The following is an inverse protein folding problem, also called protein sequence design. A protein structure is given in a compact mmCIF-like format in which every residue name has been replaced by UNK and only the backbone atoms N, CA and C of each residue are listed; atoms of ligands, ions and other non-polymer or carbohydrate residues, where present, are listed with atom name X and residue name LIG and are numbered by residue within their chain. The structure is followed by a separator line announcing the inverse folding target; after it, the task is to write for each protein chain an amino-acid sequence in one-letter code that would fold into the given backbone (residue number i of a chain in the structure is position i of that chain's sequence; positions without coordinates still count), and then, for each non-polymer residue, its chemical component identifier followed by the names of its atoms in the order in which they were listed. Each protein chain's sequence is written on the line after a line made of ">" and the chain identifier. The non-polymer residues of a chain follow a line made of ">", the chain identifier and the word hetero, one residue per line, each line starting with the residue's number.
data_IF_335828562853
#
_entry.id   IF_335828562853
#
_cell.length_a   1.000
_cell.length_b   1.000
_cell.length_c   1.000
_cell.angle_alpha   90.00
_cell.angle_beta   90.00
_cell.angle_gamma   90.00
#
_symmetry.space_group_name_H-M   'P 1'
#
loop_
_entity.id
_entity.type
_entity.pdbx_description
1 polymer ?
#
# COMPACT_ATOMS: atom_id res chain seq x y z
N UNK A 1 -11.14 6.15 -20.45
CA UNK A 1 -10.44 5.14 -19.78
C UNK A 1 -10.60 5.63 -17.76
N UNK A 2 -9.61 6.73 -17.90
CA UNK A 2 -9.33 7.29 -16.46
C UNK A 2 -11.04 7.60 -16.08
N UNK A 3 -12.32 7.98 -16.85
CA UNK A 3 -13.86 8.40 -16.69
C UNK A 3 -14.17 6.49 -16.12
N UNK A 4 -13.88 5.69 -16.74
CA UNK A 4 -14.40 4.39 -16.67
C UNK A 4 -13.98 3.73 -15.11
N UNK A 5 -12.52 4.51 -15.15
CA UNK A 5 -12.02 3.47 -14.07
C UNK A 5 -12.74 4.18 -12.50
N UNK A 6 -13.10 5.24 -12.65
CA UNK A 6 -13.81 6.17 -11.44
C UNK A 6 -15.23 5.44 -11.51
N UNK A 7 -15.91 5.25 -12.66
CA UNK A 7 -17.47 4.50 -12.47
C UNK A 7 -17.35 3.40 -12.04
N UNK A 8 -16.43 2.32 -12.39
CA UNK A 8 -16.18 1.11 -11.82
C UNK A 8 -16.00 1.14 -10.60
N UNK A 9 -15.47 1.68 -9.82
CA UNK A 9 -14.73 2.02 -8.40
C UNK A 9 -16.38 2.66 -8.02
N UNK A 10 -16.91 3.29 -8.80
CA UNK A 10 -18.36 3.83 -7.49
C UNK A 10 -19.03 2.75 -7.38
N UNK A 11 -19.35 1.64 -9.40
CA UNK A 11 -20.95 1.07 -9.03
C UNK A 11 -19.84 -0.33 -8.15
N UNK A 12 -18.74 -0.47 -8.15
CA UNK A 12 -18.20 -1.76 -6.97
C UNK A 12 -18.31 -1.47 -5.61
N UNK A 13 -18.08 -0.44 -5.14
CA UNK A 13 -18.33 -0.13 -3.88
C UNK A 13 -19.86 0.02 -3.61
N UNK A 14 -20.68 0.38 -4.51
CA UNK A 14 -22.22 0.70 -3.76
C UNK A 14 -22.84 -0.70 -4.20
N UNK A 15 -22.58 -1.48 -4.65
CA UNK A 15 -22.99 -2.45 -4.25
C UNK A 15 -22.49 -3.42 -3.74
N UNK A 16 -21.11 -3.40 -2.67
CA UNK A 16 -20.98 -4.11 -1.63
C UNK A 16 -21.51 -3.57 -0.62
N UNK A 17 -21.81 -1.83 -0.52
CA UNK A 17 -22.32 -1.27 0.74
C UNK A 17 -23.87 -1.79 0.70
N UNK A 18 -24.70 -2.22 -0.23
CA UNK A 18 -25.60 -2.91 -0.17
C UNK A 18 -25.75 -3.85 0.19
N UNK A 19 -24.78 -5.15 -0.05
CA UNK A 19 -24.61 -6.48 0.21
C UNK A 19 -24.49 -6.68 1.78
N UNK A 20 -23.60 -5.54 2.48
CA UNK A 20 -23.41 -5.21 3.84
C UNK A 20 -24.27 -4.68 4.76
N UNK A 21 -24.86 -4.10 3.74
CA UNK A 21 -26.00 -3.05 4.73
C UNK A 21 -26.07 -2.95 6.06
N UNK A 22 -26.49 -4.65 6.17
CA UNK A 22 -27.07 -5.16 7.76
C UNK A 22 -25.86 -4.91 8.88
N UNK A 23 -25.08 -5.21 8.27
CA UNK A 23 -23.78 -4.91 9.45
C UNK A 23 -22.72 -3.67 9.35
N UNK A 24 -23.07 -2.92 10.79
CA UNK A 24 -22.61 -1.37 10.48
C UNK A 24 -20.57 -1.75 10.75
N UNK A 25 -20.10 -2.39 10.97
CA UNK A 25 -19.03 -2.52 10.54
C UNK A 25 -18.09 -3.01 8.80
N UNK A 26 -18.80 -4.09 8.79
CA UNK A 26 -18.44 -3.65 7.28
C UNK A 26 -19.15 -2.48 6.57
N UNK A 27 -19.95 -1.67 6.47
CA UNK A 27 -20.21 -0.66 6.20
C UNK A 27 -19.44 0.27 6.27
N UNK A 28 -18.84 0.83 7.56
CA UNK A 28 -17.83 1.57 7.93
C UNK A 28 -16.62 1.03 7.69
N UNK A 29 -15.89 0.05 7.31
CA UNK A 29 -15.11 -0.90 6.40
C UNK A 29 -14.60 -0.51 5.42
N UNK A 30 -16.17 -0.55 4.13
CA UNK A 30 -16.15 -0.47 3.57
C UNK A 30 -16.52 0.91 2.59
N UNK A 31 -16.69 2.05 3.47
CA UNK A 31 -16.55 3.76 2.93
C UNK A 31 -14.39 4.07 3.61
N UNK A 32 -14.42 3.28 4.70
CA UNK A 32 -12.97 3.77 4.81
C UNK A 32 -12.48 3.03 3.57
N UNK A 33 -12.20 1.80 2.78
CA UNK A 33 -11.41 1.75 1.84
C UNK A 33 -12.11 2.57 0.50
N UNK A 34 -13.28 2.97 0.09
CA UNK A 34 -13.41 3.91 -0.79
C UNK A 34 -12.54 5.17 -0.93
N UNK A 35 -12.71 5.84 0.64
CA UNK A 35 -11.20 6.96 1.18
C UNK A 35 -10.72 6.32 1.07
N UNK A 36 -9.58 5.42 0.97
CA UNK A 36 -8.51 5.28 1.02
C UNK A 36 -7.83 5.01 -0.63
N UNK A 37 -8.68 4.45 -1.59
CA UNK A 37 -8.57 4.46 -3.04
C UNK A 37 -8.86 6.00 -3.68
N UNK A 38 -9.85 6.70 -3.02
CA UNK A 38 -8.90 8.44 -3.07
C UNK A 38 -7.45 8.95 -2.94
N UNK A 39 -7.12 8.53 -1.28
CA UNK A 39 -5.88 8.57 -0.77
C UNK A 39 -4.83 8.58 -1.78
N UNK A 40 -4.68 7.36 -1.92
CA UNK A 40 -4.03 6.37 -2.95
C UNK A 40 -4.07 7.10 -4.61
N UNK A 41 -4.70 7.40 -4.58
CA UNK A 41 -4.58 7.94 -6.35
C UNK A 41 -4.18 9.71 -5.67
N UNK A 42 -4.49 10.30 -4.79
CA UNK A 42 -4.29 11.24 -4.67
C UNK A 42 -2.45 11.45 -4.43
N UNK A 43 -1.76 10.03 -3.66
CA UNK A 43 -0.21 9.73 -3.66
C UNK A 43 -0.25 9.38 -5.04
N UNK A 44 -0.74 8.69 -6.25
CA UNK A 44 -0.09 8.73 -7.25
C UNK A 44 -0.31 9.08 -8.34
N UNK A 45 -0.92 10.26 -8.11
CA UNK A 45 -0.59 11.22 -9.17
C UNK A 45 0.19 12.45 -8.56
N UNK A 46 0.53 12.27 -7.52
CA UNK A 46 1.85 13.10 -7.01
C UNK A 46 3.05 12.79 -7.77
N UNK A 47 3.11 10.93 -7.95
CA UNK A 47 4.44 10.33 -8.22
C UNK A 47 4.11 10.77 -9.96
N UNK A 48 3.34 10.04 -10.32
CA UNK A 48 2.93 10.03 -11.87
C UNK A 48 3.18 10.88 -12.69
N UNK A 49 3.14 12.42 -11.88
CA UNK A 49 3.24 14.17 -12.32
C UNK A 49 4.70 14.09 -12.31
N UNK A 50 5.80 13.47 -11.91
CA UNK A 50 7.14 13.62 -11.47
C UNK A 50 7.90 12.40 -12.64
N UNK A 51 7.49 11.25 -12.38
CA UNK A 51 8.49 10.62 -13.11
C UNK A 51 8.84 11.14 -14.08
N UNK A 52 10.00 10.93 -14.54
CA UNK A 52 10.77 11.37 -16.15
C UNK A 52 10.12 10.30 -16.64
N UNK A 53 10.15 9.01 -16.92
CA UNK A 53 9.36 8.27 -17.91
C UNK A 53 8.31 8.46 -18.18
N UNK A 54 7.70 8.84 -17.52
CA UNK A 54 6.02 9.35 -17.99
C UNK A 54 5.85 10.61 -18.77
N UNK A 55 7.06 11.90 -18.81
CA UNK A 55 6.93 13.11 -18.95
C UNK A 55 6.51 13.07 -20.52
N UNK A 56 7.32 12.23 -21.07
CA UNK A 56 6.93 12.25 -22.85
C UNK A 56 6.02 11.57 -23.41
N UNK A 57 5.11 10.43 -22.47
CA UNK A 57 3.61 9.71 -22.35
C UNK A 57 2.39 10.64 -22.63
N UNK A 58 2.12 10.15 -23.70
CA UNK A 58 0.34 10.98 -23.89
C UNK A 58 -0.48 10.70 -22.71
N UNK A 59 -1.49 11.67 -23.01
CA UNK A 59 -2.51 11.71 -21.87
C UNK A 59 -3.05 10.37 -21.89
N UNK A 60 -3.70 9.45 -23.07
CA UNK A 60 -4.11 8.14 -22.80
C UNK A 60 -3.54 7.32 -22.17
N UNK A 61 -1.79 7.16 -21.97
CA UNK A 61 -1.22 6.34 -21.25
C UNK A 61 -1.13 7.18 -19.81
N UNK A 62 -0.74 8.15 -19.68
CA UNK A 62 -1.52 9.01 -18.33
C UNK A 62 -2.27 8.14 -17.81
N UNK A 63 -3.59 8.55 -18.42
CA UNK A 63 -4.84 7.84 -17.57
C UNK A 63 -5.14 6.50 -17.59
N UNK A 64 -4.25 6.10 -18.57
CA UNK A 64 -4.17 4.63 -18.20
C UNK A 64 -3.58 4.30 -16.58
N UNK A 65 -2.31 4.71 -16.40
CA UNK A 65 -1.32 4.62 -15.35
C UNK A 65 -2.01 5.03 -13.81
N UNK A 66 -2.57 6.10 -14.12
CA UNK A 66 -4.01 6.38 -13.24
C UNK A 66 -5.21 5.80 -12.67
N UNK A 67 -5.23 5.13 -13.93
CA UNK A 67 -6.44 4.12 -13.81
C UNK A 67 -6.04 3.08 -13.12
N UNK A 68 -4.89 2.58 -13.02
CA UNK A 68 -4.32 0.87 -12.38
C UNK A 68 -4.25 1.67 -11.12
N UNK A 69 -3.97 2.94 -11.18
CA UNK A 69 -3.86 3.39 -9.50
C UNK A 69 -4.98 3.18 -8.59
N UNK A 70 -5.83 3.88 -9.66
CA UNK A 70 -7.33 3.92 -8.73
C UNK A 70 -8.03 2.77 -8.35
N UNK A 71 -7.84 1.77 -9.41
CA UNK A 71 -8.21 0.61 -9.00
C UNK A 71 -7.42 -0.69 -8.69
N UNK A 72 -6.68 -0.44 -7.91
CA UNK A 72 -5.33 -1.29 -7.12
C UNK A 72 -6.12 -2.21 -6.22
N UNK A 73 -7.19 -1.65 -5.56
CA UNK A 73 -8.02 -2.16 -4.41
C UNK A 73 -9.11 -2.67 -5.09
N UNK A 74 -9.80 -2.55 -6.47
CA UNK A 74 -11.00 -3.28 -6.81
C UNK A 74 -11.86 -3.87 -6.37
N UNK A 75 -11.35 -5.38 -6.16
CA UNK A 75 -11.81 -6.39 -5.84
C UNK A 75 -11.78 -6.72 -4.11
N UNK A 76 -11.45 -5.54 -3.47
CA UNK A 76 -11.44 -5.50 -1.92
C UNK A 76 -12.81 -5.34 -1.61
N UNK A 77 -13.64 -4.35 -1.93
CA UNK A 77 -15.23 -4.62 -1.81
C UNK A 77 -15.77 -6.35 -2.05
N UNK A 78 -15.03 -7.21 -2.75
CA UNK A 78 -15.44 -8.62 -2.94
C UNK A 78 -14.66 -8.98 -1.88
N UNK A 79 -13.90 -8.71 -1.39
CA UNK A 79 -12.61 -9.28 -0.18
C UNK A 79 -14.12 -9.24 0.97
N UNK A 80 -14.67 -7.80 1.40
CA UNK A 80 -15.30 -7.23 2.38
C UNK A 80 -16.66 -8.30 2.30
N UNK A 81 -17.31 -8.88 0.71
CA UNK A 81 -18.67 -8.69 1.12
C UNK A 81 -18.37 -10.32 1.22
N UNK A 82 -17.40 -11.21 0.70
CA UNK A 82 -16.72 -12.72 1.09
C UNK A 82 -16.25 -12.88 2.79
N UNK A 83 -16.02 -11.50 3.59
CA UNK A 83 -15.57 -11.46 4.70
C UNK A 83 -16.96 -11.96 5.59
N UNK A 84 -17.66 -10.55 5.17
CA UNK A 84 -18.77 -10.26 5.69
C UNK A 84 -20.13 -12.03 5.68
N UNK A 85 -20.48 -12.04 4.93
CA UNK A 85 -21.47 -13.31 4.35
C UNK A 85 -21.43 -14.44 4.74
N UNK A 86 -19.57 -14.78 4.42
CA UNK A 86 -19.38 -15.93 4.34
C UNK A 86 -18.20 -16.87 5.10
N UNK A 87 -17.22 -15.62 6.06
CA UNK A 87 -16.38 -15.27 6.60
C UNK A 87 -14.77 -16.19 6.22
N UNK A 88 -14.82 -16.01 4.48
CA UNK A 88 -13.72 -16.52 3.61
C UNK A 88 -12.84 -15.22 3.56
N UNK A 89 -11.43 -15.17 3.23
CA UNK A 89 -10.31 -14.32 2.78
C UNK A 89 -10.23 -15.30 1.24
N UNK A 90 -10.34 -13.70 0.85
CA UNK A 90 -9.59 -14.23 -0.75
C UNK A 90 -8.45 -12.62 -1.09
N UNK A 91 -7.47 -13.31 -1.31
CA UNK A 91 -6.61 -12.14 -2.28
C UNK A 91 -7.20 -11.32 -2.96
N UNK A 92 -7.36 -10.01 -2.44
CA UNK A 92 -8.25 -8.92 -3.75
C UNK A 92 -7.14 -8.35 -4.87
N UNK A 93 -5.90 -8.43 -4.73
CA UNK A 93 -5.21 -7.71 -5.47
C UNK A 93 -5.14 -9.27 -6.21
N UNK A 94 -5.01 -10.30 -6.46
CA UNK A 94 -5.23 -11.56 -7.47
C UNK A 94 -6.22 -11.64 -7.76
N UNK A 95 -7.65 -10.98 -7.22
CA UNK A 95 -8.73 -11.38 -7.45
C UNK A 95 -8.93 -9.90 -8.51
N UNK A 96 -8.56 -9.06 -7.95
CA UNK A 96 -8.80 -7.56 -8.82
C UNK A 96 -7.92 -7.58 -10.12
N UNK A 97 -6.80 -8.17 -10.25
CA UNK A 97 -6.17 -8.63 -11.26
C UNK A 97 -6.58 -9.33 -12.16
N UNK A 98 -7.46 -10.51 -12.23
CA UNK A 98 -7.85 -11.74 -12.63
C UNK A 98 -9.36 -10.80 -13.31
N UNK A 99 -10.06 -9.99 -12.59
CA UNK A 99 -11.52 -9.70 -12.79
C UNK A 99 -10.92 -8.41 -13.92
N UNK A 100 -10.59 -7.00 -13.62
CA UNK A 100 -10.20 -6.42 -14.47
C UNK A 100 -9.38 -6.77 -16.12
N UNK A 101 -8.92 -7.77 -16.20
CA UNK A 101 -8.05 -8.66 -17.15
C UNK A 101 -9.59 -9.35 -18.09
N UNK A 102 -10.68 -9.39 -17.58
CA UNK A 102 -12.01 -9.70 -18.32
C UNK A 102 -12.62 -8.25 -19.07
N UNK A 103 -12.42 -7.33 -19.00
CA UNK A 103 -12.79 -6.20 -18.79
C UNK A 103 -11.94 -5.21 -20.18
N UNK A 104 -13.06 -5.21 -21.34
CA UNK A 104 -11.99 -4.71 -22.11
C UNK A 104 -11.08 -3.33 -21.98
N UNK A 105 -11.86 -2.83 -21.53
CA UNK A 105 -11.37 -1.24 -21.34
C UNK A 105 -10.09 -1.45 -20.40
N UNK A 106 -9.72 -2.35 -19.52
CA UNK A 106 -8.73 -2.48 -18.65
C UNK A 106 -7.36 -3.93 -19.04
N UNK A 107 -7.94 -4.82 -19.74
CA UNK A 107 -7.04 -5.63 -20.45
C UNK A 107 -6.00 -5.42 -20.40
N UNK A 108 -5.44 -4.33 -21.11
CA UNK A 108 -4.24 -4.03 -20.78
C UNK A 108 -3.18 -4.24 -20.11
N UNK A 109 -1.96 -5.34 -19.56
CA UNK A 109 -1.16 -6.19 -18.64
C UNK A 109 -1.05 -4.89 -18.08
N UNK A 110 -0.40 -3.96 -18.53
CA UNK A 110 0.39 -2.47 -17.44
C UNK A 110 -0.71 -2.17 -16.30
N UNK A 111 -1.94 -2.68 -16.49
CA UNK A 111 -3.13 -2.44 -15.58
C UNK A 111 -3.50 -3.71 -14.69
N UNK A 112 -3.39 -4.79 -15.36
CA UNK A 112 -4.15 -5.47 -14.40
C UNK A 112 -2.60 -6.47 -13.71
N UNK A 113 -1.83 -6.78 -14.52
CA UNK A 113 -0.81 -7.08 -13.41
C UNK A 113 -0.12 -6.68 -12.35
N UNK A 114 0.09 -5.45 -12.81
CA UNK A 114 0.41 -4.60 -11.42
C UNK A 114 -0.77 -4.86 -10.53
N UNK A 115 -1.88 -4.70 -10.53
CA UNK A 115 -2.78 -4.65 -9.94
C UNK A 115 -2.70 -6.23 -8.95
N UNK A 116 -2.77 -6.88 -9.69
CA UNK A 116 -2.50 -8.75 -9.28
C UNK A 116 -1.36 -8.92 -8.11
N UNK A 117 -0.40 -8.03 -8.46
CA UNK A 117 1.15 -8.06 -7.43
C UNK A 117 0.67 -6.76 -6.39
N UNK A 118 0.18 -5.76 -6.16
CA UNK A 118 0.61 -4.67 -5.57
C UNK A 118 0.69 -5.08 -4.30
N UNK A 119 0.08 -5.83 -3.33
CA UNK A 119 0.23 -6.14 -2.29
C UNK A 119 1.04 -7.00 -1.65
N UNK A 120 2.02 -7.90 -2.81
CA UNK A 120 2.85 -8.78 -2.44
C UNK A 120 4.17 -8.05 -2.39
N UNK A 121 5.03 -8.81 -1.93
CA UNK A 121 6.43 -7.98 -2.31
C UNK A 121 7.00 -8.11 -3.96
N UNK A 122 7.45 -7.62 -4.55
CA UNK A 122 7.78 -7.50 -5.87
C UNK A 122 8.44 -8.59 -6.15
N UNK A 123 8.68 -9.97 -5.95
CA UNK A 123 9.27 -10.68 -6.29
C UNK A 123 8.48 -11.44 -6.84
N UNK A 124 6.80 -11.36 -5.95
CA UNK A 124 6.08 -11.81 -6.67
C UNK A 124 5.69 -11.73 -8.21
N UNK A 125 5.88 -10.60 -8.55
CA UNK A 125 5.59 -10.34 -9.51
C UNK A 125 6.58 -10.56 -10.70
N UNK A 126 8.16 -10.58 -10.15
CA UNK A 126 8.79 -11.48 -10.94
C UNK A 126 8.81 -12.86 -11.37
N UNK A 127 8.16 -13.29 -10.59
CA UNK A 127 7.68 -14.69 -10.35
C UNK A 127 6.57 -14.86 -11.19
N UNK A 128 5.64 -14.44 -11.46
CA UNK A 128 4.50 -14.72 -12.24
C UNK A 128 5.05 -14.96 -13.37
N UNK A 129 4.04 -15.92 -14.00
CA UNK A 129 4.75 -16.28 -15.92
C UNK A 129 4.27 -15.59 -16.47
N UNK A 130 3.17 -14.80 -16.63
CA UNK A 130 3.01 -13.60 -17.30
C UNK A 130 4.02 -12.79 -17.48
N UNK A 131 4.21 -12.18 -16.29
CA UNK A 131 5.41 -11.30 -16.56
C UNK A 131 6.84 -11.85 -17.13
N UNK A 132 7.11 -13.08 -16.63
CA UNK A 132 8.58 -13.52 -17.43
C UNK A 132 8.37 -13.65 -18.59
N UNK A 133 6.73 -14.03 -19.50
CA UNK A 133 6.52 -14.45 -20.64
C UNK A 133 6.31 -13.10 -21.60
N UNK A 134 6.82 -11.72 -21.12
CA UNK A 134 6.75 -10.82 -21.77
C UNK A 134 7.81 -10.69 -22.34
N UNK A 135 7.96 -10.31 -23.70
CA UNK A 135 8.66 -10.56 -24.80
C UNK A 135 9.60 -9.52 -25.00
N UNK A 136 8.81 -7.69 -24.77
CA UNK A 136 9.15 -7.21 -25.24
C UNK A 136 9.58 -6.07 -23.57
N UNK A 137 10.88 -5.87 -23.55
CA UNK A 137 11.84 -5.56 -22.07
C UNK A 137 11.17 -4.55 -21.66
N UNK A 138 11.25 -3.27 -23.03
CA UNK A 138 10.09 -1.99 -22.60
C UNK A 138 8.97 -2.29 -22.16
N UNK A 139 7.97 -3.22 -22.34
CA UNK A 139 6.77 -3.47 -21.68
C UNK A 139 6.88 -3.60 -20.52
N UNK A 140 7.50 -5.05 -20.25
CA UNK A 140 8.74 -5.79 -19.03
C UNK A 140 8.91 -4.38 -18.07
N UNK A 141 9.43 -3.47 -18.21
CA UNK A 141 9.88 -2.80 -17.50
C UNK A 141 8.57 -1.51 -17.26
N UNK A 142 7.83 -1.19 -18.06
CA UNK A 142 6.70 -0.58 -17.94
C UNK A 142 6.06 -1.16 -17.11
N UNK A 143 5.89 -2.61 -17.05
CA UNK A 143 4.72 -3.29 -16.08
C UNK A 143 5.36 -2.68 -14.78
N UNK A 144 6.59 -3.20 -14.13
CA UNK A 144 7.50 -2.94 -13.25
C UNK A 144 7.26 -1.59 -12.44
N UNK A 145 7.69 -0.95 -13.27
CA UNK A 145 7.70 0.63 -12.46
C UNK A 145 6.01 1.03 -12.74
N UNK A 146 5.08 0.81 -13.31
CA UNK A 146 3.55 0.92 -12.57
C UNK A 146 3.25 0.08 -11.43
N UNK A 147 3.75 -0.95 -11.18
CA UNK A 147 3.96 -1.77 -9.97
C UNK A 147 4.20 -1.01 -9.11
N UNK A 148 5.50 -0.52 -8.91
CA UNK A 148 6.21 0.39 -7.96
C UNK A 148 5.45 1.82 -7.48
N UNK A 149 4.71 2.16 -8.84
CA UNK A 149 3.92 3.36 -8.69
C UNK A 149 2.45 3.19 -7.62
N UNK A 150 1.98 2.25 -7.59
CA UNK A 150 0.66 1.70 -7.29
C UNK A 150 1.23 0.86 -5.69
N UNK A 151 2.37 0.32 -5.56
CA UNK A 151 2.95 0.03 -4.27
C UNK A 151 3.50 1.27 -2.99
N UNK A 152 3.95 1.58 -3.48
CA UNK A 152 4.45 3.41 -3.55
C UNK A 152 3.43 4.27 -2.71
N UNK A 153 2.52 4.51 -4.00
CA UNK A 153 0.85 5.31 -3.19
C UNK A 153 0.04 4.56 -2.30
N UNK A 154 0.30 3.21 -2.75
CA UNK A 154 -0.80 2.49 -1.71
C UNK A 154 0.23 2.61 -0.14
N UNK A 155 1.10 2.20 -0.10
CA UNK A 155 2.01 2.61 1.44
C UNK A 155 2.17 3.99 2.01
N UNK A 156 1.78 4.65 1.15
CA UNK A 156 1.67 6.37 1.48
C UNK A 156 0.31 6.51 2.10
N UNK A 157 -0.42 6.10 1.83
CA UNK A 157 -2.08 6.60 1.68
C UNK A 157 -1.99 5.13 3.36
N UNK A 158 -1.53 4.66 3.79
CA UNK A 158 -2.15 3.42 4.71
C UNK A 158 -1.00 4.48 6.03
N UNK A 159 0.36 4.60 5.72
CA UNK A 159 1.29 5.34 6.72
C UNK A 159 0.93 6.53 7.08
N UNK A 160 0.14 7.25 5.84
CA UNK A 160 -0.72 8.49 6.42
C UNK A 160 -1.91 8.33 7.54
N UNK A 161 -2.93 7.52 7.03
CA UNK A 161 -3.93 6.85 7.74
C UNK A 161 -3.64 6.41 9.33
N UNK A 162 -2.21 5.73 9.55
CA UNK A 162 -1.65 5.89 10.49
C UNK A 162 -0.88 7.07 11.33
N UNK A 163 -0.58 7.69 10.98
CA UNK A 163 0.08 9.25 11.45
C UNK A 163 -1.08 10.00 11.89
N UNK A 164 -2.35 10.42 11.10
CA UNK A 164 -3.10 10.97 11.06
C UNK A 164 -4.56 11.01 11.76
N UNK A 165 -4.76 9.63 11.74
CA UNK A 165 -6.39 9.22 12.17
C UNK A 165 -6.02 8.13 13.31
N UNK A 166 -6.21 8.68 14.54
CA UNK A 166 -6.13 7.41 15.63
C UNK A 166 -7.23 6.59 15.86
N UNK A 167 -8.28 7.48 15.43
CA UNK A 167 -9.57 5.81 15.31
C UNK A 167 -9.19 5.14 13.98
N UNK A 168 -8.31 4.74 13.24
CA UNK A 168 -7.99 3.84 12.76
C UNK A 168 -7.21 2.91 12.82
N UNK A 169 -6.08 3.63 13.93
CA UNK A 169 -4.69 2.68 14.13
C UNK A 169 -5.51 1.09 14.43
N UNK A 170 -6.39 1.04 15.19
CA UNK A 170 -6.85 -0.13 15.53
C UNK A 170 -6.66 -1.47 14.34
N UNK A 171 -7.05 -1.09 13.09
CA UNK A 171 -6.25 -2.14 11.34
C UNK A 171 -5.34 -2.01 11.61
N UNK A 172 -3.98 -1.25 12.10
CA UNK A 172 -2.62 -1.46 12.06
C UNK A 172 -2.01 -2.08 13.39
N UNK A 173 -2.94 -1.98 14.60
CA UNK A 173 -1.81 -2.73 15.67
C UNK A 173 -3.55 -4.16 15.88
N UNK A 174 -4.49 -4.56 14.97
CA UNK A 174 -5.47 -5.58 15.76
C UNK A 174 -5.62 -5.30 17.03
N UNK A 175 -6.16 -3.87 17.59
CA UNK A 175 -7.00 -3.76 19.17
C UNK A 175 -7.21 -2.27 18.93
N UNK A 176 -8.11 -1.81 19.68
CA UNK A 176 -8.27 -0.21 20.25
C UNK A 176 -7.01 0.42 20.79
N UNK A 177 -7.02 -0.05 21.96
CA UNK A 177 -6.10 1.06 22.63
C UNK A 177 -4.49 -0.23 22.82
N UNK A 178 -3.22 0.70 22.79
CA UNK A 178 -1.98 0.21 23.21
C UNK A 178 -1.74 0.67 24.14
N UNK A 179 -1.12 -0.27 24.76
CA UNK A 179 -1.18 -0.14 26.63
C UNK A 179 0.87 0.25 26.12
N UNK A 180 1.31 0.80 26.51
CA UNK A 180 3.14 0.91 25.81
C UNK A 180 3.54 0.08 27.19
N UNK A 181 3.04 0.00 27.99
CA UNK A 181 3.74 -1.04 29.49
C UNK A 181 4.08 -2.72 28.75
N UNK A 182 2.81 -3.18 28.05
CA UNK A 182 2.56 -4.05 27.54
C UNK A 182 3.23 -4.39 26.08
N UNK A 183 2.55 -3.54 25.50
CA UNK A 183 2.83 -3.57 23.78
C UNK A 183 4.02 -3.08 23.14
N UNK A 184 4.91 -1.99 24.15
CA UNK A 184 5.93 -0.97 23.60
C UNK A 184 7.34 -1.90 22.99
N UNK A 185 7.31 -3.30 24.04
CA UNK A 185 8.65 -3.95 23.84
C UNK A 185 9.12 -4.60 21.95
N UNK A 186 10.30 -4.66 21.62
CA UNK A 186 10.74 -4.68 20.27
C UNK A 186 11.25 -6.04 20.55
N UNK A 187 10.42 -7.02 19.80
CA UNK A 187 11.26 -8.32 19.72
C UNK A 187 12.68 -8.57 19.25
N UNK A 188 13.68 -9.16 20.07
CA UNK A 188 14.96 -9.47 19.23
C UNK A 188 15.05 -9.75 18.20
N UNK A 189 13.88 -10.94 17.49
CA UNK A 189 13.38 -10.82 15.80
C UNK A 189 13.07 -10.41 15.39
N UNK A 190 12.41 -8.59 15.90
CA UNK A 190 12.03 -7.69 14.70
C UNK A 190 13.07 -6.87 14.66
N UNK A 191 14.20 -6.36 15.54
CA UNK A 191 15.69 -5.74 15.55
C UNK A 191 16.42 -6.45 14.85
N UNK A 192 16.35 -7.91 14.53
CA UNK A 192 17.43 -8.14 13.79
C UNK A 192 17.06 -8.26 12.28
N UNK A 193 15.74 -8.02 12.01
CA UNK A 193 15.06 -8.01 10.69
C UNK A 193 15.48 -6.26 9.99
N UNK A 194 14.94 -5.89 11.13
CA UNK A 194 14.85 -4.30 10.26
C UNK A 194 16.15 -4.09 10.17
N UNK A 195 17.84 -4.36 10.61
CA UNK A 195 19.13 -4.44 10.34
C UNK A 195 18.55 -5.05 9.25
N UNK A 196 18.05 -5.06 8.27
CA UNK A 196 18.81 -6.15 6.95
C UNK A 196 17.98 -4.69 5.71
N UNK A 197 17.44 -3.64 6.34
CA UNK A 197 16.91 -2.60 5.27
C UNK A 197 15.81 -3.67 4.00
N UNK A 198 15.24 -3.82 4.26
CA UNK A 198 13.67 -4.46 4.19
C UNK A 198 12.66 -4.86 4.83
N UNK A 199 11.35 -4.55 4.44
CA UNK A 199 10.21 -4.85 4.68
C UNK A 199 10.21 -6.21 5.55
N UNK A 200 9.91 -5.60 7.10
CA UNK A 200 9.49 -6.76 8.06
C UNK A 200 8.17 -7.92 7.62
N UNK A 201 8.53 -9.29 7.47
CA UNK A 201 7.48 -10.02 6.95
C UNK A 201 5.86 -9.69 8.90
N UNK A 202 4.44 -10.13 8.50
CA UNK A 202 3.87 -9.72 9.58
C UNK A 202 4.00 -11.34 10.08
N UNK A 203 4.10 -10.95 11.28
CA UNK A 203 3.50 -12.36 12.68
C UNK A 203 2.76 -11.88 13.39
N UNK A 204 2.40 -13.29 13.65
CA UNK A 204 0.34 -13.14 13.92
C UNK A 204 1.20 -12.73 15.87
N UNK A 205 1.64 -12.74 16.64
CA UNK A 205 2.09 -12.57 17.88
C UNK A 205 2.55 -10.84 17.87
N UNK A 206 2.58 -10.39 17.56
CA UNK A 206 3.66 -8.89 17.66
C UNK A 206 2.92 -7.82 18.49
N UNK A 207 3.82 -7.38 19.42
CA UNK A 207 3.72 -6.36 19.75
C UNK A 207 3.59 -5.01 19.31
N UNK A 208 3.00 -3.97 20.00
CA UNK A 208 2.39 -2.88 19.04
C UNK A 208 3.71 -2.40 18.62
N UNK A 209 4.80 -1.98 19.29
CA UNK A 209 6.00 -1.64 19.18
C UNK A 209 6.47 -2.67 17.54
N UNK A 210 6.68 -3.91 17.68
CA UNK A 210 6.68 -4.75 16.22
C UNK A 210 6.13 -3.97 15.27
N UNK A 211 5.11 -4.40 15.35
CA UNK A 211 4.18 -3.71 14.21
C UNK A 211 4.54 -2.13 13.91
N UNK A 212 4.73 -1.30 14.69
CA UNK A 212 4.96 -0.04 14.11
C UNK A 212 6.76 -0.03 13.96
N UNK A 213 7.27 -0.95 14.10
CA UNK A 213 8.80 -0.99 13.56
C UNK A 213 8.55 -1.80 11.69
N UNK A 214 7.75 -2.60 11.69
CA UNK A 214 7.16 -3.29 10.67
C UNK A 214 6.92 -2.33 9.58
N UNK A 215 5.78 -1.06 10.31
CA UNK A 215 5.58 -0.19 9.26
C UNK A 215 6.37 0.75 9.01
N UNK A 216 7.76 1.25 9.77
CA UNK A 216 8.75 2.03 9.27
C UNK A 216 9.36 0.95 8.61
N UNK A 217 9.59 -0.18 8.39
CA UNK A 217 10.10 -1.01 7.01
C UNK A 217 9.78 -0.42 5.83
N UNK A 218 8.19 -0.41 5.66
CA UNK A 218 8.12 0.04 4.21
C UNK A 218 8.45 1.22 3.62
N UNK A 219 9.09 2.16 4.48
CA UNK A 219 10.27 2.79 3.63
C UNK A 219 11.62 2.43 3.02
N UNK A 220 11.72 0.99 3.08
CA UNK A 220 12.66 0.10 2.75
C UNK A 220 12.23 -0.11 1.67
N UNK A 221 10.98 -0.47 0.96
CA UNK A 221 10.08 -0.97 -0.44
C UNK A 221 9.38 0.45 -0.68
N UNK A 222 9.94 0.93 -0.41
CA UNK A 222 9.81 2.86 -1.43
C UNK A 222 10.64 2.80 -2.66
N UNK A 223 10.21 2.37 -3.74
CA UNK A 223 10.80 2.74 -5.26
C UNK A 223 11.02 4.29 -5.64
N UNK A 224 9.96 5.32 -5.45
CA UNK A 224 10.71 6.66 -6.40
C UNK A 224 11.18 7.20 -4.70
N UNK A 225 11.72 8.19 -5.38
CA UNK A 225 12.12 9.68 -4.42
C UNK A 225 11.35 10.46 -4.07
N UNK A 226 9.75 10.66 -5.19
CA UNK A 226 8.45 11.16 -5.35
C UNK A 226 7.84 10.96 -4.06
N UNK A 227 7.74 9.37 -3.87
CA UNK A 227 7.10 8.97 -2.78
C UNK A 227 7.34 9.06 -1.45
N UNK A 228 8.85 9.57 -1.31
CA UNK A 228 9.77 10.13 -0.49
C UNK A 228 9.10 11.09 0.24
N UNK A 229 9.11 12.63 -1.19
CA UNK A 229 9.09 14.02 -1.19
C UNK A 229 7.73 14.05 -0.25
N UNK A 230 6.67 12.98 -0.68
CA UNK A 230 5.29 13.65 -0.82
C UNK A 230 5.05 13.50 0.81
N UNK A 231 5.66 11.79 1.45
CA UNK A 231 5.73 11.83 2.69
C UNK A 231 6.34 13.10 4.08
N UNK A 232 7.17 13.77 3.27
CA UNK A 232 7.88 14.54 3.41
C UNK A 232 6.98 15.78 3.48
N UNK A 233 6.51 16.31 2.82
CA UNK A 233 5.25 17.70 2.01
C UNK A 233 4.38 17.18 3.17
N UNK A 234 3.86 15.91 3.54
CA UNK A 234 2.39 15.83 4.33
C UNK A 234 2.90 15.75 5.78
N UNK A 235 4.26 15.20 6.10
CA UNK A 235 4.61 15.38 7.44
C UNK A 235 4.57 14.28 8.26
N UNK A 236 3.95 12.77 7.23
CA UNK A 236 4.15 11.95 7.55
C UNK A 236 5.13 11.08 8.29
N UNK A 237 6.87 10.92 7.76
CA UNK A 237 7.44 10.58 8.44
C UNK A 237 7.43 10.80 10.01
N UNK A 238 8.11 12.42 10.62
CA UNK A 238 8.33 12.61 11.56
C UNK A 238 6.79 12.42 12.86
N UNK A 239 5.41 12.63 11.77
CA UNK A 239 4.42 11.81 12.84
C UNK A 239 4.27 10.28 13.59
N UNK A 240 4.86 9.52 12.14
CA UNK A 240 5.25 7.92 12.47
C UNK A 240 6.55 7.92 13.65
N UNK A 241 7.45 8.57 13.42
CA UNK A 241 8.61 8.43 14.43
C UNK A 241 8.20 8.94 15.76
N UNK A 242 7.25 10.51 15.89
CA UNK A 242 6.76 10.68 17.42
C UNK A 242 6.05 9.32 17.54
N UNK A 243 5.21 9.09 16.86
CA UNK A 243 4.29 7.79 17.59
C UNK A 243 5.32 6.42 17.43
N UNK A 244 5.90 6.48 16.86
CA UNK A 244 7.00 5.23 17.98
C UNK A 244 7.29 5.50 18.63
N UNK A 245 8.18 6.68 18.78
CA UNK A 245 8.82 6.88 20.30
C UNK A 245 7.99 6.76 21.58
N UNK A 246 6.62 7.18 21.35
CA UNK A 246 5.24 6.93 22.33
C UNK A 246 4.84 5.75 22.64
N UNK A 247 5.39 4.59 21.65
CA UNK A 247 4.60 3.45 21.70
C UNK A 247 5.72 2.70 22.43
N UNK A 248 7.21 2.91 21.53
CA UNK A 248 8.16 1.56 21.75
C UNK A 248 9.05 2.27 23.83
N UNK A 249 9.26 1.40 24.35
CA UNK A 249 9.66 1.78 25.67
C UNK A 249 11.10 1.51 25.84
N UNK A 250 11.73 0.46 24.88
CA UNK A 250 13.11 0.44 25.03
C UNK A 250 14.01 1.60 24.11
N UNK A 251 14.42 2.32 25.35
CA UNK A 251 15.36 3.46 24.93
C UNK A 251 16.49 2.97 23.85
N UNK A 252 17.28 1.77 24.28
CA UNK A 252 18.35 1.61 23.72
C UNK A 252 17.83 1.54 21.94
N UNK A 253 17.08 0.42 21.91
CA UNK A 253 16.77 0.46 20.39
C UNK A 253 16.12 1.81 19.87
N UNK A 254 15.44 2.77 20.74
CA UNK A 254 14.75 3.88 19.69
C UNK A 254 15.73 4.48 18.95
N UNK A 255 17.24 4.78 20.02
CA UNK A 255 18.11 5.59 19.70
C UNK A 255 18.87 4.47 18.09
N UNK A 256 19.14 3.65 18.38
CA UNK A 256 19.61 2.75 17.33
C UNK A 256 18.21 2.82 15.98
N UNK A 257 17.44 2.66 16.57
CA UNK A 257 16.85 3.29 15.16
C UNK A 257 16.69 4.60 14.21
N UNK A 258 16.40 5.37 14.82
CA UNK A 258 16.21 6.75 14.56
C UNK A 258 17.15 6.98 13.94
N UNK A 259 18.61 6.53 14.29
CA UNK A 259 19.62 6.61 13.63
C UNK A 259 20.02 5.94 12.59
N UNK A 260 19.49 4.35 12.06
CA UNK A 260 19.66 3.94 11.01
C UNK A 260 18.59 4.31 9.82
N UNK A 261 17.21 4.45 10.83
CA UNK A 261 16.02 5.43 9.46
C UNK A 261 16.64 6.13 8.57
N UNK A 262 17.60 7.05 9.41
CA UNK A 262 17.77 8.40 9.21
C UNK A 262 19.01 8.23 8.25
N UNK A 263 19.64 7.57 8.45
CA UNK A 263 20.75 7.20 7.68
C UNK A 263 20.71 6.13 6.23
N UNK A 264 19.81 5.80 6.35
CA UNK A 264 18.49 5.33 5.09
C UNK A 264 17.99 6.00 4.25
N UNK A 265 17.61 6.43 4.92
CA UNK A 265 16.64 7.92 3.94
C UNK A 265 17.75 8.52 3.43
N UNK A 266 19.00 9.04 4.05
CA UNK A 266 19.65 9.69 3.35
C UNK A 266 20.42 9.10 2.15
N UNK A 267 20.82 7.99 2.53
CA UNK A 267 22.04 7.61 1.43
C UNK A 267 21.15 6.35 0.58
N UNK A 268 19.91 5.53 0.46
CA UNK A 268 18.95 5.10 -0.26
C UNK A 268 18.84 5.79 -1.36
N UNK A 269 19.56 4.80 -2.53
CA UNK A 269 19.05 5.29 -4.15
C UNK A 269 17.82 5.02 -4.41
N UNK A 270 16.72 6.48 -4.99
CA UNK A 270 15.24 5.87 -5.37
C UNK A 270 15.52 5.83 -6.53
N UNK A 271 14.23 5.75 -7.39
CA UNK A 271 13.96 5.90 -9.16
C UNK A 271 13.42 7.30 -8.69
N UNK A 272 13.53 7.61 -10.14
CA UNK A 272 13.21 9.38 -10.77
C UNK A 272 12.36 9.29 -11.47
#
# INVERSE_FOLDING_TARGET
>A
MLEDAYQLLKEKSEECLQKVAHDNFFVGYTKEKIRHSYQVMGAGNYIVSRVEWLKNKDLAYIDMVKSAVLLHDICRFAEIEEKCLHNRQIDHGVAGGEFLRTLPEFSDIRIWLPIKHHGHMIEALYADEEYKNIADDKLKQEVARICFIIRDADKIANLRMLAYEPKMRYLFFGKKDVVPEIDGHVSMQTRQEYAKDTTLPRWAENSAADRMVGYLSWYYDINYQYAIDFCHKLKVTPCLLELFKQICVDEDFKAELLEHFQNFLKNHQYLR
#
